data_IF_402222411758
#
_entry.id   IF_402222411758
#
_cell.length_a   1.000
_cell.length_b   1.000
_cell.length_c   1.000
_cell.angle_alpha   90.00
_cell.angle_beta   90.00
_cell.angle_gamma   90.00
#
_symmetry.space_group_name_H-M   'P 1'
#
loop_
_entity.id
_entity.type
_entity.pdbx_description
1 polymer ?
#
# COMPACT_ATOMS: atom_id res chain seq x y z
N UNK A 1 44.43 -15.04 -12.41
CA UNK A 1 44.34 -13.80 -11.52
C UNK A 1 43.80 -13.66 -10.25
N UNK A 2 44.48 -13.31 -9.43
CA UNK A 2 44.82 -13.38 -7.92
C UNK A 2 43.61 -12.89 -7.36
N UNK A 3 42.72 -14.09 -6.68
CA UNK A 3 41.62 -13.12 -5.37
C UNK A 3 41.63 -13.88 -3.95
N UNK A 4 43.15 -13.51 -3.73
CA UNK A 4 43.72 -14.31 -2.44
C UNK A 4 43.24 -13.11 -1.09
N UNK A 5 42.96 -12.18 -1.16
CA UNK A 5 42.32 -11.50 -0.24
C UNK A 5 41.03 -10.89 -0.01
N UNK A 6 40.05 -11.13 -0.77
CA UNK A 6 38.73 -11.13 -0.28
C UNK A 6 38.34 -11.80 0.64
N UNK A 7 38.89 -13.20 0.85
CA UNK A 7 37.88 -14.63 1.15
C UNK A 7 38.42 -14.87 2.48
N UNK A 8 39.72 -14.03 2.71
CA UNK A 8 40.07 -13.86 4.18
C UNK A 8 39.85 -12.68 5.19
N UNK A 9 39.12 -11.87 4.29
CA UNK A 9 39.03 -10.40 5.01
C UNK A 9 37.10 -11.25 5.24
N UNK A 10 36.66 -11.76 4.21
CA UNK A 10 34.90 -12.31 4.71
C UNK A 10 35.25 -13.26 5.76
N UNK A 11 36.57 -14.21 5.96
CA UNK A 11 36.50 -14.97 6.68
C UNK A 11 36.76 -14.61 8.06
N UNK A 12 37.59 -13.42 8.22
CA UNK A 12 37.55 -12.70 9.41
C UNK A 12 36.43 -12.09 10.09
N UNK A 13 35.64 -11.52 9.22
CA UNK A 13 34.04 -10.74 9.78
C UNK A 13 33.14 -11.91 10.16
N UNK A 14 32.89 -12.63 9.20
CA UNK A 14 31.71 -14.06 9.67
C UNK A 14 32.78 -14.73 10.78
N UNK A 15 33.50 -14.69 11.23
CA UNK A 15 33.93 -15.47 12.80
C UNK A 15 33.54 -14.64 13.99
N UNK A 16 33.08 -13.24 13.34
CA UNK A 16 32.34 -12.69 14.59
C UNK A 16 30.83 -12.27 14.67
N UNK A 17 30.32 -12.69 13.73
CA UNK A 17 28.64 -13.10 13.20
C UNK A 17 28.31 -14.11 14.32
N UNK A 18 27.87 -13.76 15.57
CA UNK A 18 27.42 -14.59 16.39
C UNK A 18 25.93 -14.83 15.65
N UNK A 19 25.83 -16.50 15.22
CA UNK A 19 24.77 -16.85 13.90
C UNK A 19 22.76 -16.70 14.80
N UNK A 20 23.64 -16.94 16.29
CA UNK A 20 22.11 -16.84 17.12
C UNK A 20 21.79 -15.41 17.80
N UNK A 21 22.28 -14.50 17.50
CA UNK A 21 21.92 -13.22 17.60
C UNK A 21 21.03 -12.54 17.16
N UNK A 22 20.08 -11.98 17.87
CA UNK A 22 18.74 -11.18 17.88
C UNK A 22 19.09 -10.30 17.07
N UNK A 23 18.69 -10.19 15.72
CA UNK A 23 18.99 -9.07 14.84
C UNK A 23 18.80 -7.54 15.57
N UNK A 24 20.03 -6.97 15.93
CA UNK A 24 19.96 -5.26 16.48
C UNK A 24 19.37 -4.29 15.61
N UNK A 25 18.34 -3.76 15.76
CA UNK A 25 17.82 -2.88 15.61
C UNK A 25 18.76 -1.46 14.72
N UNK A 26 19.91 -1.78 14.19
CA UNK A 26 20.27 -0.17 13.78
C UNK A 26 19.75 0.35 12.84
N UNK A 27 20.11 1.53 12.84
CA UNK A 27 19.61 2.75 11.91
C UNK A 27 20.02 2.89 10.72
N UNK A 28 21.18 2.12 10.62
CA UNK A 28 22.05 1.42 8.54
C UNK A 28 21.68 0.02 8.10
N UNK A 29 20.80 -0.08 8.29
CA UNK A 29 20.00 -1.65 7.66
C UNK A 29 19.86 -0.69 6.44
N UNK A 30 21.06 -1.56 5.19
CA UNK A 30 20.98 -0.81 4.10
C UNK A 30 19.98 -1.83 3.34
N UNK A 31 18.83 -0.66 2.33
CA UNK A 31 18.04 -1.15 1.46
C UNK A 31 18.25 -1.53 0.39
N UNK A 32 18.30 -2.94 -0.18
CA UNK A 32 18.99 -3.15 -1.02
C UNK A 32 18.21 -2.61 -2.75
N UNK A 33 18.95 -2.22 -3.90
CA UNK A 33 18.00 -2.31 -5.15
C UNK A 33 18.55 -3.47 -6.06
N UNK A 34 17.16 -3.72 -6.21
CA UNK A 34 17.24 -4.71 -7.18
C UNK A 34 18.66 -5.55 -8.12
N UNK A 35 19.33 -4.35 -8.31
CA UNK A 35 21.08 -5.21 -8.99
C UNK A 35 21.72 -5.66 -7.73
N UNK A 36 21.53 -5.01 -6.19
CA UNK A 36 22.15 -5.56 -5.28
C UNK A 36 21.73 -7.37 -5.09
N UNK A 37 20.79 -7.17 -4.68
CA UNK A 37 19.89 -8.97 -4.80
C UNK A 37 20.47 -9.78 -5.63
N UNK A 38 20.46 -9.45 -7.32
CA UNK A 38 21.11 -10.06 -8.27
C UNK A 38 22.47 -10.45 -7.88
N UNK A 39 22.87 -9.45 -7.53
CA UNK A 39 24.66 -9.92 -7.07
C UNK A 39 25.38 -10.34 -6.24
N UNK A 40 24.05 -10.51 -5.05
CA UNK A 40 23.93 -11.57 -4.02
C UNK A 40 23.90 -12.83 -3.99
N UNK A 41 22.76 -13.26 -5.18
CA UNK A 41 22.51 -13.94 -5.72
C UNK A 41 23.12 -14.85 -6.54
N UNK A 42 23.97 -14.31 -7.30
CA UNK A 42 25.50 -14.54 -8.39
C UNK A 42 26.53 -14.93 -7.55
N UNK A 43 26.56 -14.26 -5.97
CA UNK A 43 27.63 -14.70 -5.24
C UNK A 43 27.39 -15.79 -4.61
N UNK A 44 26.04 -16.39 -4.10
CA UNK A 44 25.84 -17.33 -3.89
C UNK A 44 26.13 -18.91 -4.64
N UNK A 45 25.71 -18.36 -6.19
CA UNK A 45 25.59 -19.45 -7.40
C UNK A 45 26.86 -19.48 -7.26
N UNK A 46 27.87 -18.61 -7.60
CA UNK A 46 29.23 -19.11 -7.64
C UNK A 46 30.09 -19.86 -6.46
N UNK A 47 29.37 -19.80 -5.12
CA UNK A 47 29.66 -21.11 -4.22
C UNK A 47 28.42 -22.15 -4.41
N UNK A 48 28.58 -22.45 -5.48
CA UNK A 48 27.48 -23.80 -6.21
C UNK A 48 26.31 -24.02 -5.27
N UNK A 49 25.62 -22.93 -4.74
CA UNK A 49 24.31 -23.28 -4.58
C UNK A 49 23.43 -23.25 -5.51
N UNK A 50 22.31 -23.97 -5.31
CA UNK A 50 20.97 -23.86 -6.18
C UNK A 50 20.51 -22.67 -6.06
N UNK A 51 19.47 -22.54 -7.28
CA UNK A 51 18.82 -21.43 -6.92
C UNK A 51 17.67 -21.07 -6.09
N UNK A 52 17.34 -21.96 -5.89
CA UNK A 52 16.07 -22.09 -4.77
C UNK A 52 16.81 -21.85 -3.32
N UNK A 53 18.02 -22.08 -2.74
CA UNK A 53 18.71 -22.53 -1.74
C UNK A 53 19.33 -20.90 -1.49
N UNK A 54 19.71 -20.24 -2.62
CA UNK A 54 20.12 -18.60 -2.94
C UNK A 54 18.53 -17.93 -2.68
N UNK A 55 17.74 -17.74 -2.92
CA UNK A 55 16.22 -17.42 -2.85
C UNK A 55 15.98 -17.74 -1.35
N UNK A 56 15.95 -18.67 -0.89
CA UNK A 56 16.07 -19.02 0.42
C UNK A 56 16.91 -18.32 1.24
N UNK A 57 18.01 -17.91 1.15
CA UNK A 57 19.04 -17.40 1.90
C UNK A 57 18.64 -16.01 2.09
N UNK A 58 18.26 -15.32 0.88
CA UNK A 58 17.39 -14.21 0.68
C UNK A 58 16.25 -13.73 1.56
N UNK A 59 15.85 -14.68 1.34
CA UNK A 59 14.20 -14.52 1.45
C UNK A 59 14.59 -14.36 3.69
N UNK A 60 15.18 -15.82 4.10
CA UNK A 60 15.47 -15.35 5.49
C UNK A 60 16.51 -14.20 6.06
N UNK A 61 17.47 -13.95 5.37
CA UNK A 61 17.93 -12.68 5.58
C UNK A 61 16.98 -11.20 5.53
N UNK A 62 15.50 -11.55 4.33
CA UNK A 62 15.01 -10.19 4.33
C UNK A 62 14.99 -9.22 3.05
N UNK A 63 16.70 -9.70 2.01
CA UNK A 63 17.30 -8.87 1.69
C UNK A 63 16.34 -8.45 0.62
N UNK A 64 15.13 -7.96 0.44
CA UNK A 64 14.61 -7.41 -1.01
C UNK A 64 14.57 -6.03 -0.97
N UNK A 65 14.47 -5.53 -1.99
CA UNK A 65 14.08 -4.32 -2.39
C UNK A 65 12.50 -3.85 -2.10
N UNK A 66 12.29 -2.48 -2.07
CA UNK A 66 10.95 -1.99 -1.32
C UNK A 66 11.19 -0.60 -2.27
N UNK A 67 9.79 -0.63 -2.38
CA UNK A 67 9.36 1.32 -2.38
C UNK A 67 8.79 1.75 -1.01
N UNK A 68 8.99 2.82 -0.81
CA UNK A 68 8.54 3.96 0.26
C UNK A 68 7.69 5.04 -0.21
N UNK A 69 6.65 4.70 0.66
CA UNK A 69 5.60 6.08 0.23
C UNK A 69 5.60 6.34 2.14
N UNK A 70 5.97 7.95 1.23
CA UNK A 70 6.17 8.97 3.22
C UNK A 70 5.29 10.21 2.86
N UNK A 71 4.06 10.47 4.39
CA UNK A 71 3.97 11.67 4.01
C UNK A 71 3.90 12.40 5.06
N UNK A 72 4.70 13.20 5.10
CA UNK A 72 5.39 13.98 5.92
C UNK A 72 4.18 15.11 6.59
N UNK A 73 4.27 15.12 8.40
CA UNK A 73 3.72 15.68 8.80
C UNK A 73 3.46 17.22 9.08
N UNK A 74 3.09 17.83 7.75
CA UNK A 74 2.69 19.42 8.10
C UNK A 74 1.36 19.47 8.05
N UNK A 75 0.85 18.47 7.19
CA UNK A 75 -1.00 19.12 7.94
C UNK A 75 -0.91 17.17 8.60
N UNK A 76 -1.71 17.02 9.62
CA UNK A 76 -2.08 15.27 10.30
C UNK A 76 -3.35 15.27 9.24
N UNK A 77 -3.29 14.01 8.82
CA UNK A 77 -4.93 13.05 8.63
C UNK A 77 -5.63 13.08 9.63
N UNK A 78 -6.93 13.59 9.31
CA UNK A 78 -7.58 13.39 10.70
C UNK A 78 -9.23 12.27 9.93
N UNK A 79 -9.60 12.02 10.62
CA UNK A 79 -11.05 11.57 10.84
C UNK A 79 -12.33 11.78 11.94
N UNK A 80 -13.46 12.41 12.08
CA UNK A 80 -14.12 13.09 12.85
C UNK A 80 -15.85 11.89 12.58
N UNK A 81 -15.80 11.73 14.04
CA UNK A 81 -17.41 10.61 13.12
C UNK A 81 -18.66 11.97 13.27
N UNK A 82 -19.37 12.05 12.33
CA UNK A 82 -20.48 12.41 11.64
C UNK A 82 -20.07 13.30 10.42
N UNK A 83 -18.53 13.89 10.38
CA UNK A 83 -18.31 14.62 9.23
C UNK A 83 -17.29 14.08 8.32
N UNK A 84 -16.65 13.43 8.95
CA UNK A 84 -15.61 12.88 8.09
C UNK A 84 -14.61 11.63 8.16
N UNK A 85 -15.72 10.60 8.53
CA UNK A 85 -15.72 9.36 9.22
C UNK A 85 -14.42 8.46 8.50
N UNK A 86 -14.34 9.15 7.02
CA UNK A 86 -13.36 7.70 6.12
C UNK A 86 -12.72 8.88 5.53
N UNK A 87 -11.47 8.89 6.01
CA UNK A 87 -10.26 9.67 5.39
C UNK A 87 -9.39 8.99 5.06
N UNK A 88 -8.62 9.12 3.49
CA UNK A 88 -7.84 8.98 3.05
C UNK A 88 -6.69 9.30 3.12
N UNK A 89 -5.94 8.30 3.72
CA UNK A 89 -4.38 9.28 4.18
C UNK A 89 -3.23 8.66 3.03
N UNK A 90 -3.24 7.98 2.11
CA UNK A 90 -1.54 7.68 1.42
C UNK A 90 -2.14 6.01 0.62
N UNK A 91 -1.84 6.16 -0.77
CA UNK A 91 -1.29 4.76 -1.60
C UNK A 91 0.44 4.63 -1.65
N UNK A 92 0.84 3.67 -2.10
CA UNK A 92 1.50 2.45 -2.33
C UNK A 92 1.97 2.79 -4.00
N UNK A 93 3.06 3.22 -4.25
CA UNK A 93 2.96 2.71 -6.04
C UNK A 93 2.40 1.52 -6.08
N UNK A 94 2.03 0.99 -7.30
CA UNK A 94 1.99 -0.42 -7.64
C UNK A 94 3.10 -1.38 -7.53
N UNK A 95 2.65 -2.22 -6.93
CA UNK A 95 3.72 -3.57 -6.93
C UNK A 95 4.19 -3.84 -7.77
N UNK A 96 5.47 -3.53 -8.32
CA UNK A 96 6.44 -3.58 -9.59
C UNK A 96 6.64 -2.01 -10.30
N UNK A 97 5.89 -1.57 -10.07
CA UNK A 97 5.97 -0.12 -10.67
C UNK A 97 7.44 0.58 -9.63
N UNK A 98 8.14 0.65 -10.66
CA UNK A 98 9.81 1.87 -9.69
C UNK A 98 9.20 3.00 -9.79
N UNK A 99 10.00 3.50 -8.82
CA UNK A 99 9.65 4.91 -8.98
C UNK A 99 10.47 5.56 -9.68
N UNK A 100 11.72 5.19 -10.89
CA UNK A 100 12.25 5.70 -11.79
C UNK A 100 11.58 5.54 -13.05
N UNK A 101 10.39 4.54 -13.13
CA UNK A 101 9.41 4.50 -14.29
C UNK A 101 8.85 5.74 -15.15
N UNK A 102 9.01 5.54 -16.14
CA UNK A 102 7.93 6.63 -17.08
C UNK A 102 6.45 6.93 -16.97
N UNK A 103 5.76 5.62 -15.94
CA UNK A 103 4.63 5.51 -15.65
C UNK A 103 4.12 6.61 -14.50
N UNK A 104 5.06 6.96 -13.85
CA UNK A 104 4.69 7.49 -12.58
C UNK A 104 4.64 9.20 -12.88
N UNK A 105 4.83 9.37 -14.32
CA UNK A 105 5.22 10.70 -14.95
C UNK A 105 3.09 11.40 -14.27
N UNK A 106 3.20 12.36 -13.69
CA UNK A 106 1.84 13.09 -13.05
C UNK A 106 0.94 13.35 -14.51
N UNK A 107 1.31 13.31 -15.39
CA UNK A 107 0.21 13.64 -16.61
C UNK A 107 -0.35 12.00 -16.98
N UNK A 108 0.37 11.15 -16.74
CA UNK A 108 0.12 9.36 -16.33
C UNK A 108 -0.47 8.68 -15.65
N UNK A 109 0.11 9.25 -14.58
CA UNK A 109 -0.54 8.67 -13.14
C UNK A 109 -1.63 9.27 -12.51
N UNK A 110 -3.04 9.12 -11.86
CA UNK A 110 -3.41 9.48 -10.96
C UNK A 110 -2.39 10.99 -9.95
N UNK A 111 -3.60 11.57 -9.70
CA UNK A 111 -2.79 12.96 -8.80
C UNK A 111 -2.89 11.88 -7.31
N UNK A 112 -1.94 12.56 -6.73
CA UNK A 112 -2.01 12.09 -5.34
C UNK A 112 -2.51 12.86 -4.21
N UNK A 113 -3.72 13.16 -4.47
CA UNK A 113 -4.64 14.23 -3.58
C UNK A 113 -5.08 13.79 -1.94
N UNK A 114 -4.53 14.10 -0.89
CA UNK A 114 -4.56 13.87 0.40
C UNK A 114 -6.32 13.74 1.19
N UNK A 115 -6.68 13.30 1.48
CA UNK A 115 -7.96 13.30 2.03
C UNK A 115 -8.87 12.87 1.85
N UNK A 116 -10.25 13.82 0.70
CA UNK A 116 -11.40 12.75 0.25
C UNK A 116 -10.71 12.14 -1.23
N UNK A 117 -10.55 11.05 -0.94
CA UNK A 117 -10.06 10.01 -2.58
C UNK A 117 -11.47 10.63 -3.09
N UNK A 118 -11.05 10.72 -4.36
CA UNK A 118 -12.20 10.31 -5.87
C UNK A 118 -11.94 9.12 -6.33
N UNK A 119 -12.33 8.40 -6.37
CA UNK A 119 -12.27 7.12 -6.93
C UNK A 119 -12.36 7.10 -7.99
N UNK A 120 -11.34 6.55 -8.62
CA UNK A 120 -11.63 6.73 -10.40
C UNK A 120 -13.03 6.13 -10.92
N UNK A 121 -13.97 6.58 -11.36
CA UNK A 121 -15.26 5.43 -11.84
C UNK A 121 -14.52 4.82 -13.51
N UNK A 122 -14.84 3.52 -12.63
CA UNK A 122 -14.67 2.38 -13.92
C UNK A 122 -15.94 2.20 -14.64
N UNK A 123 -16.18 1.74 -15.93
CA UNK A 123 -17.14 1.01 -16.16
C UNK A 123 -17.73 -0.73 -15.59
N UNK A 124 -18.85 -0.85 -15.66
CA UNK A 124 -18.64 -2.04 -15.00
C UNK A 124 -18.35 -3.24 -15.95
N UNK A 125 -17.87 -2.84 -17.00
CA UNK A 125 -17.04 -3.73 -18.42
C UNK A 125 -16.24 -3.30 -18.72
N UNK A 126 -14.84 -3.73 -18.89
CA UNK A 126 -13.52 -3.57 -19.26
C UNK A 126 -13.42 -3.80 -20.71
N UNK A 127 -13.07 -3.04 -21.44
CA UNK A 127 -13.08 -3.48 -23.01
C UNK A 127 -11.48 -4.37 -23.28
N UNK A 128 -11.93 -5.17 -24.30
CA UNK A 128 -9.97 -5.84 -24.31
C UNK A 128 -9.33 -5.07 -24.98
N UNK A 129 -9.01 -3.93 -25.41
CA UNK A 129 -8.23 -3.04 -25.30
C UNK A 129 -7.67 -2.65 -23.96
N UNK A 130 -8.16 -2.28 -23.41
CA UNK A 130 -7.87 -1.75 -21.96
C UNK A 130 -7.47 -3.13 -21.12
N UNK A 131 -8.22 -4.05 -21.33
CA UNK A 131 -7.44 -5.41 -20.56
C UNK A 131 -6.55 -5.76 -21.09
N UNK A 132 -5.79 -5.38 -22.60
CA UNK A 132 -4.44 -5.89 -23.52
C UNK A 132 -3.58 -4.93 -22.75
N UNK A 133 -4.34 -3.45 -23.07
CA UNK A 133 -2.87 -2.63 -22.60
C UNK A 133 -2.71 -2.28 -21.33
N UNK A 134 -3.26 -2.85 -20.07
CA UNK A 134 -3.34 -3.11 -18.78
C UNK A 134 -2.48 -4.35 -18.68
N UNK A 135 -2.23 -5.67 -19.39
CA UNK A 135 -1.49 -6.83 -19.06
C UNK A 135 -0.12 -5.96 -19.83
N UNK A 136 -0.13 -5.13 -20.90
CA UNK A 136 1.05 -4.87 -21.46
C UNK A 136 2.02 -3.91 -20.44
N UNK A 137 1.20 -2.49 -19.65
CA UNK A 137 1.65 -2.10 -18.43
C UNK A 137 2.10 -3.13 -17.43
N UNK A 138 1.42 -4.11 -17.09
CA UNK A 138 1.99 -5.26 -16.08
C UNK A 138 3.04 -6.20 -16.31
N UNK A 139 3.43 -6.33 -17.34
CA UNK A 139 4.49 -7.14 -18.21
C UNK A 139 5.85 -5.95 -18.13
N UNK A 140 5.83 -4.81 -18.47
CA UNK A 140 6.76 -3.43 -18.36
C UNK A 140 7.38 -3.74 -17.21
N UNK A 141 6.33 -3.62 -15.99
CA UNK A 141 6.48 -3.24 -14.54
C UNK A 141 6.95 -4.79 -14.05
N UNK A 142 6.93 -5.95 -14.42
CA UNK A 142 7.79 -7.10 -13.93
C UNK A 142 8.62 -7.53 -14.39
N UNK A 143 9.36 -7.12 -16.17
CA UNK A 143 10.37 -7.01 -15.98
C UNK A 143 11.07 -5.70 -15.52
N UNK A 144 10.65 -4.22 -14.97
CA UNK A 144 11.40 -4.16 -14.45
C UNK A 144 11.75 -3.98 -13.04
N UNK A 145 10.84 -4.85 -12.47
CA UNK A 145 10.97 -5.00 -11.07
C UNK A 145 11.51 -6.72 -10.85
N UNK A 146 11.19 -7.36 -12.00
CA UNK A 146 11.89 -8.93 -11.99
C UNK A 146 11.43 -9.41 -10.89
N UNK A 147 10.13 -9.26 -10.17
CA UNK A 147 9.24 -9.89 -9.30
C UNK A 147 9.23 -11.57 -8.88
N UNK A 148 9.22 -12.59 -8.12
CA UNK A 148 8.88 -13.87 -8.07
C UNK A 148 7.60 -14.13 -8.38
N UNK A 149 7.14 -14.84 -9.39
CA UNK A 149 5.78 -15.26 -10.29
C UNK A 149 5.09 -15.55 -8.99
N UNK A 150 4.76 -16.55 -7.80
CA UNK A 150 4.39 -16.68 -6.73
C UNK A 150 4.69 -15.87 -5.72
N UNK A 151 3.35 -15.12 -4.84
CA UNK A 151 3.38 -14.18 -3.84
C UNK A 151 4.81 -13.22 -3.99
N UNK A 152 4.22 -12.14 -5.00
CA UNK A 152 5.79 -11.19 -5.19
C UNK A 152 6.29 -10.44 -4.00
N UNK A 153 4.85 -10.27 -3.42
CA UNK A 153 4.94 -9.27 -2.27
C UNK A 153 5.37 -10.00 -0.57
N UNK A 154 6.72 -9.71 0.02
CA UNK A 154 7.08 -10.22 1.01
C UNK A 154 6.99 -9.55 1.91
N UNK A 155 6.72 -8.36 2.18
CA UNK A 155 6.62 -7.77 3.79
C UNK A 155 6.24 -6.31 3.51
N UNK A 156 5.12 -5.82 4.14
CA UNK A 156 4.68 -4.51 3.75
C UNK A 156 4.76 -4.09 5.76
N UNK A 157 5.50 -3.18 5.54
CA UNK A 157 6.19 -2.42 6.82
C UNK A 157 4.89 -1.05 7.09
N UNK A 158 4.20 -0.29 8.33
CA UNK A 158 3.64 0.65 8.33
C UNK A 158 4.06 1.31 9.72
N UNK A 159 4.57 2.44 9.04
CA UNK A 159 4.72 3.65 10.51
C UNK A 159 4.18 4.41 10.15
N UNK A 160 3.91 4.88 11.75
CA UNK A 160 2.97 6.24 11.89
C UNK A 160 2.64 6.33 13.15
N UNK A 161 2.92 8.16 13.30
CA UNK A 161 1.99 8.35 14.57
C UNK A 161 0.65 8.65 14.81
N UNK A 162 -0.09 8.09 16.06
CA UNK A 162 -1.54 8.34 15.75
C UNK A 162 -1.88 8.28 17.00
N UNK A 163 -3.37 9.04 17.43
CA UNK A 163 -3.83 9.48 18.56
C UNK A 163 -5.73 9.40 18.63
N UNK A 164 -6.22 9.69 19.26
CA UNK A 164 -7.42 9.40 19.45
C UNK A 164 -8.11 11.33 20.68
N UNK A 165 -8.25 12.34 19.95
CA UNK A 165 -8.39 13.23 20.88
C UNK A 165 -10.04 13.51 20.64
N UNK A 166 -10.78 12.30 20.98
CA UNK A 166 -11.86 12.52 20.98
C UNK A 166 -12.59 12.73 22.68
N UNK A 167 -14.22 12.70 23.04
CA UNK A 167 -14.27 12.44 24.43
C UNK A 167 -15.01 11.40 24.20
N UNK A 168 -15.44 10.87 23.39
CA UNK A 168 -16.25 9.50 23.60
C UNK A 168 -15.76 8.35 24.03
N UNK A 169 -16.71 7.28 24.55
CA UNK A 169 -16.59 6.17 25.02
C UNK A 169 -16.84 6.07 26.42
N UNK A 170 -16.48 4.67 26.72
CA UNK A 170 -17.05 5.12 28.31
C UNK A 170 -15.64 4.96 29.28
N UNK A 171 -15.96 5.82 30.35
CA UNK A 171 -14.91 6.95 30.85
C UNK A 171 -13.83 5.35 31.73
N UNK A 172 -14.28 4.05 31.88
CA UNK A 172 -13.23 2.37 32.14
C UNK A 172 -12.35 2.43 31.03
N UNK A 173 -13.07 2.54 29.87
CA UNK A 173 -12.15 2.44 28.52
C UNK A 173 -11.03 3.00 28.33
N UNK A 174 -11.02 4.44 28.89
CA UNK A 174 -9.90 5.24 28.89
C UNK A 174 -8.81 5.21 28.49
N UNK A 175 -7.61 5.50 27.42
CA UNK A 175 -6.76 4.78 27.39
C UNK A 175 -6.29 3.78 27.41
N UNK A 176 -7.28 2.93 26.67
CA UNK A 176 -7.33 1.74 26.47
C UNK A 176 -7.42 1.65 24.81
N UNK A 177 -7.76 0.21 24.75
CA UNK A 177 -8.18 0.33 23.02
C UNK A 177 -9.71 -0.51 23.07
N UNK A 178 -9.91 -0.96 24.02
CA UNK A 178 -11.49 -1.46 24.42
C UNK A 178 -12.37 -0.14 24.15
N UNK A 179 -13.45 -0.32 23.09
CA UNK A 179 -14.20 0.66 23.03
C UNK A 179 -14.31 1.42 21.71
N UNK A 180 -12.83 1.35 21.35
CA UNK A 180 -12.39 2.35 20.44
C UNK A 180 -13.26 2.85 19.27
N UNK A 181 -13.44 3.91 18.77
CA UNK A 181 -14.07 3.89 17.24
C UNK A 181 -13.53 4.98 16.32
N UNK A 182 -12.10 5.12 16.89
CA UNK A 182 -10.92 5.48 16.18
C UNK A 182 -10.06 4.13 15.47
N UNK A 183 -9.75 4.15 13.97
CA UNK A 183 -8.57 3.30 14.28
C UNK A 183 -8.27 3.37 12.30
N UNK A 184 -7.11 2.74 12.03
CA UNK A 184 -6.77 2.81 10.85
C UNK A 184 -7.34 1.55 9.79
N UNK A 185 -7.21 1.36 8.54
CA UNK A 185 -7.77 0.21 7.76
C UNK A 185 -7.16 0.56 6.71
N UNK A 186 -6.09 -0.85 6.06
CA UNK A 186 -5.57 -0.72 4.80
C UNK A 186 -6.37 -1.46 3.46
N UNK A 187 -6.81 -0.69 2.76
CA UNK A 187 -7.17 -0.97 1.48
C UNK A 187 -6.45 -1.52 0.02
N UNK A 188 -7.31 -2.30 -0.45
CA UNK A 188 -6.35 -2.70 -2.12
C UNK A 188 -6.91 -2.17 -2.97
N UNK A 189 -6.33 -1.29 -3.98
CA UNK A 189 -6.88 -1.05 -5.55
C UNK A 189 -5.88 -1.47 -6.18
N UNK A 190 -6.07 -1.63 -7.28
CA UNK A 190 -6.18 -2.11 -8.78
C UNK A 190 -5.54 -1.15 -9.82
N UNK A 191 -4.05 -0.86 -10.44
CA UNK A 191 -4.22 -0.13 -11.62
C UNK A 191 -4.70 -0.58 -12.82
N UNK A 192 -5.40 0.42 -13.99
CA UNK A 192 -6.39 0.17 -14.84
C UNK A 192 -5.58 0.81 -16.08
N UNK A 193 -5.61 0.50 -17.23
CA UNK A 193 -5.70 1.38 -18.73
C UNK A 193 -6.61 1.81 -18.77
N UNK A 194 -7.21 2.66 -19.20
CA UNK A 194 -8.69 3.25 -19.98
C UNK A 194 -8.16 3.77 -21.03
N UNK A 195 -8.81 2.95 -22.15
CA UNK A 195 -8.63 3.42 -23.68
C UNK A 195 -9.46 4.95 -23.88
N UNK A 196 -8.98 5.19 -24.78
CA UNK A 196 -9.89 6.53 -25.23
C UNK A 196 -10.87 6.82 -25.59
N UNK A 197 -11.48 5.46 -26.05
CA UNK A 197 -12.81 5.11 -26.30
C UNK A 197 -13.90 5.07 -24.48
N UNK A 198 -13.33 4.48 -23.89
CA UNK A 198 -13.51 4.15 -22.58
C UNK A 198 -13.91 5.35 -21.77
N UNK A 199 -13.01 6.41 -21.87
CA UNK A 199 -13.02 7.67 -21.33
C UNK A 199 -13.51 8.72 -22.13
N UNK A 200 -14.00 8.41 -23.32
CA UNK A 200 -15.31 8.95 -24.33
C UNK A 200 -16.41 8.31 -23.64
N UNK A 201 -16.71 7.09 -23.39
CA UNK A 201 -17.91 6.71 -22.66
C UNK A 201 -18.44 7.51 -21.57
N UNK A 202 -17.29 7.39 -20.38
CA UNK A 202 -17.11 8.30 -19.53
C UNK A 202 -17.89 9.76 -19.60
N UNK A 203 -16.68 10.34 -20.74
CA UNK A 203 -16.79 11.80 -20.74
C UNK A 203 -17.95 12.45 -21.86
N UNK A 204 -18.80 11.09 -22.91
CA UNK A 204 -20.16 11.70 -23.74
C UNK A 204 -21.21 11.92 -22.76
N UNK A 205 -21.17 11.89 -20.94
CA UNK A 205 -22.13 11.66 -20.13
C UNK A 205 -22.04 13.55 -20.09
N UNK A 206 -20.69 14.37 -20.33
CA UNK A 206 -20.56 15.41 -19.98
C UNK A 206 -20.11 16.36 -21.57
N UNK A 207 -20.34 15.95 -22.44
CA UNK A 207 -19.64 16.30 -23.66
C UNK A 207 -19.06 17.90 -23.99
N UNK A 208 -17.70 18.07 -24.92
CA UNK A 208 -18.39 18.06 -26.72
C UNK A 208 -16.36 17.85 -26.62
N UNK A 209 -16.11 17.61 -28.51
CA UNK A 209 -14.91 16.98 -28.77
C UNK A 209 -13.85 17.54 -28.70
N UNK A 210 -12.34 17.03 -28.68
CA UNK A 210 -11.33 17.23 -29.80
C UNK A 210 -10.28 16.25 -29.95
N UNK A 211 -8.91 16.32 -30.65
CA UNK A 211 -9.16 15.24 -31.69
C UNK A 211 -8.20 14.02 -31.48
N UNK A 212 -7.87 13.51 -32.47
CA UNK A 212 -7.26 11.76 -32.63
C UNK A 212 -5.94 12.07 -32.46
N UNK A 213 -4.82 11.61 -31.69
CA UNK A 213 -3.63 11.54 -31.48
C UNK A 213 -3.34 9.64 -32.49
N UNK A 214 -2.66 9.94 -33.51
CA UNK A 214 -1.84 8.80 -33.70
C UNK A 214 -0.69 8.22 -33.25
N UNK A 215 -1.10 6.70 -32.58
CA UNK A 215 -0.34 6.00 -31.70
C UNK A 215 1.08 5.48 -32.90
N UNK A 216 2.46 6.06 -32.65
CA UNK A 216 3.47 5.37 -32.78
C UNK A 216 4.20 4.48 -32.20
N UNK A 217 4.88 3.14 -32.41
CA UNK A 217 5.59 2.37 -32.07
C UNK A 217 6.65 2.93 -30.83
N UNK A 218 6.01 3.00 -29.61
CA UNK A 218 7.62 3.31 -28.69
C UNK A 218 6.78 2.82 -27.30
N UNK A 219 7.83 2.85 -26.16
CA UNK A 219 7.88 2.09 -24.85
C UNK A 219 6.46 2.53 -24.40
N UNK A 220 6.07 0.93 -23.79
CA UNK A 220 4.46 0.84 -23.23
C UNK A 220 4.25 1.72 -22.37
N UNK A 221 5.33 2.06 -21.41
CA UNK A 221 5.21 2.53 -19.79
C UNK A 221 5.48 4.16 -20.84
N UNK A 222 5.54 4.97 -21.52
CA UNK A 222 5.31 6.24 -22.05
C UNK A 222 4.03 6.15 -22.68
N UNK A 223 3.38 5.71 -23.29
CA UNK A 223 1.67 5.52 -23.81
C UNK A 223 0.62 5.48 -23.35
N UNK A 224 0.62 4.82 -22.07
CA UNK A 224 -0.56 4.82 -21.28
C UNK A 224 -0.88 5.76 -20.09
N UNK A 225 -1.77 6.10 -20.39
CA UNK A 225 -1.93 6.91 -19.14
C UNK A 225 -3.14 5.91 -18.18
N UNK A 226 -3.04 5.62 -17.01
CA UNK A 226 -3.51 4.64 -16.05
C UNK A 226 -4.33 5.01 -15.02
N UNK A 227 -5.80 4.91 -14.37
CA UNK A 227 -6.67 5.36 -13.17
C UNK A 227 -6.17 3.42 -12.29
N UNK A 228 -6.69 3.93 -10.44
CA UNK A 228 -7.11 3.46 -9.60
C UNK A 228 -8.25 2.56 -9.78
N UNK A 229 -8.70 1.09 -9.85
CA UNK A 229 -9.92 0.91 -9.21
C UNK A 229 -9.98 0.49 -7.94
N UNK A 230 -10.79 0.82 -7.30
CA UNK A 230 -10.68 0.20 -5.56
C UNK A 230 -11.57 -0.99 -5.94
N UNK A 231 -10.59 -1.78 -4.94
CA UNK A 231 -11.45 -3.56 -4.76
C UNK A 231 -11.47 -3.78 -3.54
N UNK A 232 -10.69 -3.49 -2.67
CA UNK A 232 -11.56 -3.12 -1.28
C UNK A 232 -10.69 -2.27 -0.65
N UNK A 233 -11.86 -0.95 0.00
CA UNK A 233 -13.44 -1.08 0.43
C UNK A 233 -13.75 -1.56 -1.58
N UNK A 234 -15.28 -1.88 -2.00
CA UNK A 234 -15.50 -2.13 -2.94
C UNK A 234 -16.33 -0.78 -2.73
N UNK A 235 -16.43 0.44 -4.54
CA UNK A 235 -17.75 1.22 -4.69
C UNK A 235 -19.09 0.64 -4.32
N UNK A 236 -19.65 1.28 -3.74
CA UNK A 236 -20.83 1.42 -2.89
C UNK A 236 -21.97 1.01 -4.22
N UNK A 237 -22.96 -0.12 -4.29
CA UNK A 237 -23.61 -0.52 -5.04
C UNK A 237 -24.82 0.61 -5.45
N UNK A 238 -25.34 0.25 -6.86
CA UNK A 238 -26.45 1.39 -6.52
C UNK A 238 -26.44 2.91 -6.55
N UNK A 239 -25.22 3.74 -6.20
CA UNK A 239 -24.95 5.31 -6.26
C UNK A 239 -25.10 5.56 -7.36
N UNK A 240 -25.88 6.00 -8.19
CA UNK A 240 -25.66 6.85 -8.77
C UNK A 240 -24.58 8.25 -8.28
N UNK A 241 -23.76 8.54 -9.41
CA UNK A 241 -22.70 9.62 -8.80
C UNK A 241 -23.52 10.99 -8.30
N UNK A 242 -24.04 10.98 -7.06
CA UNK A 242 -24.49 12.05 -6.30
C UNK A 242 -23.70 13.33 -6.93
N UNK A 243 -24.06 14.53 -7.93
CA UNK A 243 -23.48 15.49 -7.72
C UNK A 243 -23.41 16.25 -6.53
N UNK A 244 -21.97 16.55 -6.08
CA UNK A 244 -22.21 17.27 -4.59
C UNK A 244 -22.31 18.35 -5.12
N UNK A 245 -23.38 18.60 -4.51
CA UNK A 245 -24.08 20.93 -4.24
C UNK A 245 -22.51 21.36 -3.96
N UNK A 246 -21.45 21.28 -3.09
CA UNK A 246 -20.64 22.06 -2.66
C UNK A 246 -19.83 22.28 -3.27
N UNK A 247 -19.52 22.45 -4.68
CA UNK A 247 -18.44 23.71 -5.57
C UNK A 247 -19.38 24.68 -5.60
N UNK A 248 -19.56 25.31 -4.28
CA UNK A 248 -20.14 26.99 -3.97
C UNK A 248 -18.89 27.84 -4.10
N UNK A 249 -17.21 27.42 -4.41
CA UNK A 249 -16.69 28.30 -3.73
C UNK A 249 -15.06 28.23 -4.71
N UNK A 250 -15.08 27.95 -5.67
CA UNK A 250 -14.30 27.43 -6.83
C UNK A 250 -14.95 26.87 -8.42
N UNK A 251 -14.66 27.58 -9.25
CA UNK A 251 -15.30 27.17 -10.56
C UNK A 251 -14.98 25.77 -11.13
N UNK A 252 -15.06 24.88 -9.95
CA UNK A 252 -14.45 23.67 -10.57
C UNK A 252 -16.17 23.00 -10.83
N UNK A 253 -16.09 22.36 -12.21
CA UNK A 253 -17.04 20.94 -12.10
C UNK A 253 -17.41 20.78 -10.88
N UNK A 254 -19.13 19.80 -11.08
CA UNK A 254 -19.14 18.90 -9.93
C UNK A 254 -18.33 17.65 -10.17
N UNK A 255 -17.51 16.70 -9.91
CA UNK A 255 -16.93 15.72 -10.17
C UNK A 255 -17.82 14.62 -9.60
N UNK A 256 -18.16 13.40 -10.66
CA UNK A 256 -19.15 12.32 -9.84
C UNK A 256 -18.19 11.48 -8.77
N UNK A 257 -18.49 11.88 -7.72
CA UNK A 257 -17.80 11.22 -6.22
C UNK A 257 -18.07 9.67 -6.10
N UNK A 258 -17.49 8.65 -6.74
CA UNK A 258 -17.99 7.35 -5.99
C UNK A 258 -17.81 6.82 -4.48
N UNK A 259 -19.04 6.58 -4.17
CA UNK A 259 -18.47 6.42 -2.38
C UNK A 259 -18.10 5.14 -2.67
N UNK A 260 -17.05 4.62 -1.34
CA UNK A 260 -17.02 3.26 -0.95
C UNK A 260 -17.40 2.72 -0.22
N UNK A 261 -17.91 1.13 -0.09
CA UNK A 261 -18.33 0.57 0.84
C UNK A 261 -17.68 0.49 2.02
N UNK A 262 -17.06 1.07 3.19
CA UNK A 262 -16.13 0.98 4.10
C UNK A 262 -17.07 0.39 5.33
N UNK A 263 -16.70 -0.84 5.67
CA UNK A 263 -17.01 -1.34 7.38
C UNK A 263 -18.08 -0.30 7.86
N UNK A 264 -18.70 -0.81 9.08
CA UNK A 264 -19.19 -0.04 9.82
C UNK A 264 -18.59 0.42 11.32
N UNK A 265 -18.23 -0.68 11.28
CA UNK A 265 -17.34 -1.04 12.67
C UNK A 265 -15.84 -0.96 12.59
N UNK A 266 -15.08 -1.45 13.48
CA UNK A 266 -13.86 -1.90 13.65
C UNK A 266 -14.41 -3.51 13.39
N UNK A 267 -13.40 -3.98 12.33
CA UNK A 267 -13.08 -5.04 12.17
C UNK A 267 -11.83 -6.28 12.21
N UNK A 268 -12.02 -7.25 12.04
CA UNK A 268 -10.77 -8.21 12.38
C UNK A 268 -9.63 -8.24 11.25
N UNK A 269 -9.42 -7.43 10.49
CA UNK A 269 -9.00 -7.07 9.23
C UNK A 269 -8.44 -5.63 9.39
N UNK A 270 -8.83 -4.73 10.74
CA UNK A 270 -8.40 -3.57 11.29
C UNK A 270 -6.68 -3.50 11.41
N UNK A 271 -5.97 -2.37 10.63
CA UNK A 271 -5.00 -2.15 10.83
C UNK A 271 -4.36 -1.95 12.71
N UNK A 272 -4.79 -0.88 13.14
CA UNK A 272 -4.53 -0.48 14.42
C UNK A 272 -6.03 0.54 14.63
N UNK A 273 -6.22 0.01 16.05
CA UNK A 273 -7.55 0.71 16.51
C UNK A 273 -6.40 1.62 17.38
N UNK A 274 -7.01 3.34 18.04
CA UNK A 274 -6.34 4.53 18.57
C UNK A 274 -6.52 3.44 20.36
N UNK A 275 -5.53 4.04 21.21
CA UNK A 275 -6.14 4.58 22.64
C UNK A 275 -7.27 5.46 22.43
N UNK A 276 -8.46 4.83 23.20
CA UNK A 276 -9.55 5.95 23.20
C UNK A 276 -9.51 7.15 24.18
N UNK A 277 -9.93 8.62 23.53
CA UNK A 277 -9.71 9.77 24.32
C UNK A 277 -8.38 10.11 25.54
N UNK A 278 -7.43 10.35 24.09
CA UNK A 278 -5.97 10.09 24.94
C UNK A 278 -5.45 11.55 24.06
N UNK A 279 -4.64 12.81 25.09
CA UNK A 279 -4.01 13.49 23.86
C UNK A 279 -2.67 12.78 23.54
N UNK A 280 -2.24 11.41 24.34
CA UNK A 280 -0.78 11.10 24.07
C UNK A 280 -1.11 10.38 22.42
N UNK A 281 0.26 11.16 21.45
CA UNK A 281 0.57 10.09 20.36
C UNK A 281 0.93 8.97 20.58
N UNK A 282 1.29 8.09 19.52
CA UNK A 282 1.92 6.74 20.01
C UNK A 282 2.27 6.38 18.68
N UNK A 283 3.44 6.26 19.05
CA UNK A 283 4.46 5.37 17.48
C UNK A 283 3.49 3.99 17.04
N UNK A 284 3.34 3.73 16.12
CA UNK A 284 3.57 2.43 15.50
C UNK A 284 4.14 2.04 14.45
N UNK A 285 4.48 0.55 15.04
CA UNK A 285 5.34 -0.25 13.54
C UNK A 285 4.62 -1.74 13.82
N UNK A 286 3.94 -1.36 12.62
CA UNK A 286 2.94 -2.33 12.20
C UNK A 286 3.88 -3.52 10.96
N UNK A 287 3.99 -4.60 11.02
CA UNK A 287 4.78 -5.23 10.00
C UNK A 287 3.57 -6.40 9.63
N UNK A 288 3.22 -6.82 8.22
CA UNK A 288 2.77 -7.90 7.91
C UNK A 288 3.81 -8.32 6.44
N UNK A 289 3.90 -10.04 7.22
CA UNK A 289 4.51 -10.63 6.11
C UNK A 289 3.76 -11.38 5.49
N UNK A 290 4.43 -12.27 4.26
CA UNK A 290 3.83 -13.16 3.53
C UNK A 290 3.83 -14.86 4.25
N UNK A 291 4.77 -14.86 5.00
CA UNK A 291 4.74 -16.50 5.81
C UNK A 291 4.33 -15.92 7.02
N UNK A 292 3.82 -14.83 7.75
CA UNK A 292 2.65 -14.96 8.73
C UNK A 292 1.74 -16.24 8.44
N UNK A 293 1.21 -16.98 9.55
CA UNK A 293 0.39 -17.58 9.66
C UNK A 293 -0.78 -17.89 10.94
N UNK A 294 -0.88 -16.83 11.63
CA UNK A 294 -1.73 -16.27 12.86
C UNK A 294 -3.29 -17.05 12.71
N UNK A 295 -3.56 -18.07 13.27
CA UNK A 295 -4.87 -18.63 13.27
C UNK A 295 -5.89 -17.24 13.63
N UNK A 296 -6.92 -16.84 13.52
CA UNK A 296 -7.62 -15.86 14.14
C UNK A 296 -8.41 -15.64 15.37
N UNK A 297 -8.53 -17.51 15.26
CA UNK A 297 -9.65 -17.94 16.72
C UNK A 297 -8.21 -18.59 17.87
N UNK A 298 -6.82 -18.11 17.70
CA UNK A 298 -5.77 -18.35 18.55
C UNK A 298 -5.27 -17.59 19.64
N UNK A 299 -4.57 -18.03 20.63
CA UNK A 299 -4.32 -16.81 21.47
C UNK A 299 -3.18 -15.97 21.22
N UNK A 300 -2.26 -15.99 19.99
CA UNK A 300 -1.78 -15.03 19.40
C UNK A 300 -2.34 -14.42 18.78
N UNK A 301 -3.75 -14.36 18.12
CA UNK A 301 -4.60 -13.48 17.52
C UNK A 301 -5.18 -12.80 18.82
N UNK A 302 -5.65 -13.12 19.73
CA UNK A 302 -5.92 -12.44 20.79
C UNK A 302 -5.04 -11.28 21.41
N UNK A 303 -3.82 -11.67 21.86
CA UNK A 303 -2.70 -10.86 22.11
C UNK A 303 -2.71 -9.69 20.97
N UNK A 304 -2.84 -9.46 19.80
CA UNK A 304 -3.09 -9.11 18.82
C UNK A 304 -4.23 -7.52 19.03
N UNK A 305 -5.44 -8.12 19.16
CA UNK A 305 -6.53 -7.04 19.54
C UNK A 305 -6.16 -6.42 20.64
N UNK A 306 -5.33 -7.54 22.09
CA UNK A 306 -5.43 -6.44 23.31
C UNK A 306 -4.36 -5.16 22.81
N UNK A 307 -3.28 -5.69 21.73
CA UNK A 307 -3.01 -4.19 21.31
C UNK A 307 -3.57 -3.27 20.30
N UNK A 308 -4.61 -3.86 20.18
CA UNK A 308 -5.21 -2.90 19.05
C UNK A 308 -5.31 -2.99 17.73
N UNK A 309 -5.17 -4.05 17.43
CA UNK A 309 -4.60 -4.68 16.15
C UNK A 309 -5.66 -6.10 15.61
N UNK A 310 -6.35 -5.89 14.59
CA UNK A 310 -7.33 -6.91 14.37
C UNK A 310 -6.93 -8.41 14.58
N UNK A 311 -7.59 -9.19 14.84
CA UNK A 311 -7.29 -11.02 14.67
C UNK A 311 -6.59 -11.32 13.22
N UNK A 312 -7.30 -11.25 12.49
CA UNK A 312 -7.13 -11.72 11.12
C UNK A 312 -6.16 -11.12 10.41
N UNK A 313 -5.76 -10.14 11.14
CA UNK A 313 -4.01 -8.97 10.21
C UNK A 313 -2.92 -9.77 10.44
N UNK A 314 -2.52 -10.99 11.22
CA UNK A 314 -1.49 -11.73 11.27
C UNK A 314 -1.42 -13.00 10.44
N UNK A 315 -2.27 -13.20 9.61
CA UNK A 315 -2.18 -14.86 8.96
C UNK A 315 -1.63 -14.08 7.52
N UNK A 316 -1.35 -13.18 7.01
CA UNK A 316 -0.29 -12.72 5.98
C UNK A 316 -0.90 -12.89 4.97
N UNK A 317 -2.20 -13.42 4.52
CA UNK A 317 -3.41 -13.73 3.12
C UNK A 317 -3.33 -12.12 2.78
N UNK A 318 -3.75 -10.71 3.32
CA UNK A 318 -3.66 -10.01 2.75
C UNK A 318 -2.06 -9.85 1.59
N UNK A 319 -0.70 -9.97 2.24
CA UNK A 319 0.50 -10.00 1.81
C UNK A 319 0.27 -11.02 0.50
N UNK A 320 -0.03 -11.84 0.91
CA UNK A 320 0.27 -13.36 -0.28
C UNK A 320 -1.28 -12.87 -1.20
N UNK A 321 -1.97 -11.98 -1.25
CA UNK A 321 -3.20 -11.64 -2.65
C UNK A 321 -2.21 -10.71 -3.40
N UNK A 322 -1.42 -9.56 -3.08
CA UNK A 322 -0.57 -8.65 -4.04
C UNK A 322 -0.39 -9.44 -5.16
N UNK A 323 -0.20 -8.99 -5.99
CA UNK A 323 0.15 -9.27 -7.41
C UNK A 323 0.83 -7.79 -8.27
N UNK A 324 1.26 -7.67 -9.41
CA UNK A 324 2.09 -6.50 -10.28
C UNK A 324 1.12 -5.78 -10.59
N UNK A 325 1.21 -3.95 -10.04
CA UNK A 325 -0.18 -3.62 -10.35
C UNK A 325 -0.96 -3.38 -9.29
N UNK A 326 -0.77 -4.20 -7.54
CA UNK A 326 -1.75 -3.58 -6.96
C UNK A 326 -1.19 -2.41 -5.90
N UNK A 327 -2.26 -1.86 -5.56
CA UNK A 327 -1.70 -0.61 -4.79
C UNK A 327 -2.53 -0.89 -3.37
N UNK A 328 -1.28 -0.51 -2.09
CA UNK A 328 -1.97 -0.63 -0.88
C UNK A 328 -2.19 0.84 -0.36
N UNK A 329 -3.27 1.19 0.15
CA UNK A 329 -4.04 2.26 0.54
C UNK A 329 -4.07 2.09 2.40
N UNK A 330 -3.78 3.69 2.75
CA UNK A 330 -4.32 3.54 4.16
C UNK A 330 -5.46 4.23 4.72
N UNK A 331 -6.44 4.16 5.53
CA UNK A 331 -7.37 5.07 5.86
C UNK A 331 -7.54 5.79 7.28
N UNK A 332 -7.37 6.62 7.39
CA UNK A 332 -7.97 6.98 8.81
C UNK A 332 -9.60 7.25 9.26
N UNK A 333 -10.07 6.28 10.44
CA UNK A 333 -11.38 6.16 10.44
C UNK A 333 -11.95 6.28 12.07
N UNK A 334 -12.82 7.31 11.83
CA UNK A 334 -13.56 7.86 12.81
C UNK A 334 -14.94 7.51 13.31
N UNK A 335 -15.75 6.89 13.74
CA UNK A 335 -16.91 6.63 13.95
C UNK A 335 -18.00 7.18 15.06
N UNK A 336 -18.93 7.86 15.27
CA UNK A 336 -20.17 8.65 15.83
C UNK A 336 -19.52 9.78 16.49
N UNK A 337 -20.66 10.69 16.92
CA UNK A 337 -20.12 12.02 17.00
C UNK A 337 -19.03 11.92 18.94
N UNK A 338 -18.27 12.92 18.85
CA UNK A 338 -17.65 12.74 19.89
C UNK A 338 -15.71 11.80 19.44
N UNK A 339 -15.87 11.55 18.73
CA UNK A 339 -14.32 10.63 18.45
C UNK A 339 -13.58 11.26 17.16
N UNK A 340 -12.59 11.33 17.37
CA UNK A 340 -11.32 12.01 16.13
C UNK A 340 -10.01 11.57 16.28
N UNK A 341 -9.97 10.78 15.41
CA UNK A 341 -8.54 10.37 15.11
C UNK A 341 -7.29 10.88 14.36
N UNK A 342 -6.20 11.69 14.71
CA UNK A 342 -5.08 12.30 14.29
C UNK A 342 -3.82 11.67 13.84
N UNK A 343 -3.45 11.04 12.71
CA UNK A 343 -2.39 10.83 11.75
C UNK A 343 -1.33 11.61 11.42
N UNK A 344 -0.23 10.99 11.93
CA UNK A 344 1.11 12.08 11.25
C UNK A 344 2.19 10.77 10.94
N UNK A 345 3.41 11.59 10.17
CA UNK A 345 4.35 10.59 9.83
C UNK A 345 3.98 9.10 9.02
N UNK A 346 3.33 9.37 8.31
CA UNK A 346 2.87 7.82 7.33
C UNK A 346 4.09 7.65 6.44
N UNK A 347 4.00 6.35 6.60
CA UNK A 347 5.56 5.78 5.84
C UNK A 347 5.03 4.25 5.65
N UNK A 348 4.76 3.30 4.35
CA UNK A 348 4.56 2.62 4.10
C UNK A 348 5.44 1.96 2.86
N UNK A 349 6.16 1.14 3.19
CA UNK A 349 7.40 0.09 2.39
C UNK A 349 6.86 -1.05 2.20
N UNK A 350 6.85 -1.11 0.99
CA UNK A 350 6.52 -2.77 0.34
C UNK A 350 7.21 -3.58 -0.19
N UNK A 351 7.70 -4.38 0.08
CA UNK A 351 8.91 -5.30 -0.46
C UNK A 351 8.72 -6.49 -1.26
N UNK A 352 9.54 -6.75 -2.10
CA UNK A 352 9.24 -8.01 -2.95
C UNK A 352 10.14 -8.61 -3.37
N UNK A 353 10.22 -10.00 -3.04
CA UNK A 353 11.06 -11.25 -3.89
C UNK A 353 11.28 -10.89 -5.35
N UNK A 354 12.62 -10.87 -5.89
CA UNK A 354 13.23 -10.67 -7.39
C UNK A 354 13.83 -12.22 -6.82
#
# INVERSE_FOLDING_TARGET
MTFPNFLTSLSSRVQSINPFGTPTNSPDAFDPAIADVFSVKAILQSLSLPLELADTIIDFAQYWPHTSTVLTGINPAYAQGKALEDYFIARTLPLGCLPSSPSTDPSRAPATSRGRTTPHPFPPSQSDASKKATAALYSAWAQASQPREAHPCRKIVFRFRSRDQGWGGDHKDRGTYNGSFTWLDVGKERVRVVDDNESEILEKSMKLPQPEAQRSEGDVEKTFAWNLESIDPPPKEGGVPKWSQAGLDLGDMPMPTVELEHPFLPHDKTLQKNRTATNDEKDYTIVWRWDDDIDAESDDAEELQKTGRGKATGNGEFVRSLEVGDVVTLWARARFPGWFITVKDVEIDMFWAV
#
